data_IF_986406525409
#
_entry.id   IF_986406525409
#
_cell.length_a   1.000
_cell.length_b   1.000
_cell.length_c   1.000
_cell.angle_alpha   90.00
_cell.angle_beta   90.00
_cell.angle_gamma   90.00
#
_symmetry.space_group_name_H-M   'P 1'
#
loop_
_entity.id
_entity.type
_entity.pdbx_description
1 polymer ?
#
# COMPACT_ATOMS: atom_id res chain seq x y z
N UNK A 1 23.57 1.20 -3.02
CA UNK A 1 22.75 0.51 -2.76
C UNK A 1 22.09 -0.70 -3.93
N UNK A 2 22.08 -1.73 -4.49
CA UNK A 2 21.98 -2.62 -5.68
C UNK A 2 20.93 -2.09 -6.64
N UNK A 3 20.35 -1.91 -7.58
CA UNK A 3 19.51 -1.01 -7.97
C UNK A 3 17.98 -1.84 -7.80
N UNK A 4 16.74 -1.46 -7.41
CA UNK A 4 15.87 -1.67 -7.01
C UNK A 4 15.57 -2.38 -8.49
N UNK A 5 15.13 -3.67 -8.78
CA UNK A 5 15.00 -4.52 -9.75
C UNK A 5 13.49 -4.48 -9.91
N UNK A 6 12.75 -4.96 -10.82
CA UNK A 6 11.30 -5.67 -11.18
C UNK A 6 10.76 -6.46 -10.21
N UNK A 7 11.69 -7.34 -10.00
CA UNK A 7 11.39 -8.72 -8.98
C UNK A 7 11.17 -8.00 -7.53
N UNK A 8 11.91 -6.97 -7.17
CA UNK A 8 11.41 -6.26 -5.61
C UNK A 8 10.46 -5.74 -5.62
N UNK A 9 10.25 -4.74 -6.54
CA UNK A 9 8.83 -4.28 -6.92
C UNK A 9 7.84 -4.88 -7.10
N UNK A 10 7.66 -6.18 -7.71
CA UNK A 10 6.71 -6.90 -7.83
C UNK A 10 6.47 -7.74 -6.25
N UNK A 11 7.50 -7.62 -5.94
CA UNK A 11 7.45 -8.53 -4.66
C UNK A 11 6.71 -7.49 -3.81
N UNK A 12 7.17 -6.31 -3.75
CA UNK A 12 6.61 -5.09 -2.56
C UNK A 12 5.37 -4.58 -2.96
N UNK A 13 4.58 -4.79 -4.16
CA UNK A 13 3.33 -4.48 -4.33
C UNK A 13 2.53 -5.43 -3.83
N UNK A 14 2.86 -6.81 -4.09
CA UNK A 14 2.29 -8.50 -3.54
C UNK A 14 1.95 -8.15 -1.52
N UNK A 15 2.91 -7.80 -1.54
CA UNK A 15 2.73 -7.63 -0.27
C UNK A 15 1.76 -6.45 0.32
N UNK A 16 2.06 -5.13 -0.41
CA UNK A 16 1.09 -4.27 -0.45
C UNK A 16 0.11 -4.85 -0.03
N UNK A 17 -0.34 -5.17 -1.34
CA UNK A 17 -2.01 -5.60 -1.72
C UNK A 17 -2.21 -7.31 -0.56
N UNK A 18 -1.47 -7.56 0.00
CA UNK A 18 -1.55 -8.67 1.27
C UNK A 18 -1.96 -7.75 2.86
N UNK A 19 -1.35 -6.37 2.72
CA UNK A 19 -1.53 -6.00 4.00
C UNK A 19 -2.71 -4.82 3.90
N UNK A 20 -3.24 -4.37 2.71
CA UNK A 20 -4.21 -4.18 2.35
C UNK A 20 -5.50 -4.76 2.62
N UNK A 21 -4.77 -6.15 1.89
CA UNK A 21 -7.06 -7.10 2.35
C UNK A 21 -6.56 -7.48 4.32
N UNK A 22 -5.55 -7.60 4.41
CA UNK A 22 -5.41 -7.51 6.00
C UNK A 22 -6.21 -6.95 6.79
N UNK A 23 -5.55 -5.41 6.33
CA UNK A 23 -6.10 -4.37 7.23
C UNK A 23 -7.77 -3.74 7.01
N UNK A 24 -8.05 -3.93 5.74
CA UNK A 24 -9.71 -4.20 5.50
C UNK A 24 -10.34 -5.34 6.19
N UNK A 25 -9.85 -6.74 6.21
CA UNK A 25 -10.99 -7.78 6.87
C UNK A 25 -10.58 -7.89 8.00
N UNK A 26 -10.37 -7.08 9.19
CA UNK A 26 -9.56 -6.60 10.56
C UNK A 26 -10.84 -5.21 10.74
N UNK A 27 -10.76 -4.56 10.10
CA UNK A 27 -11.31 -2.92 10.35
C UNK A 27 -12.99 -3.84 10.09
N UNK A 28 -13.39 -4.69 8.87
CA UNK A 28 -14.68 -5.25 9.21
C UNK A 28 -15.12 -6.18 10.01
N UNK A 29 -14.26 -6.61 10.12
CA UNK A 29 -14.72 -7.46 11.28
C UNK A 29 -14.27 -7.13 12.77
N UNK A 30 -13.67 -5.93 13.31
CA UNK A 30 -13.39 -5.74 14.18
C UNK A 30 -13.61 -4.28 13.97
N UNK A 31 -14.81 -3.51 13.65
CA UNK A 31 -15.13 -2.21 13.24
C UNK A 31 -15.14 -0.71 14.72
N UNK A 32 -15.31 -1.31 15.82
CA UNK A 32 -15.22 -0.69 17.51
C UNK A 32 -13.85 -0.77 18.15
N UNK A 33 -13.29 -2.14 17.22
CA UNK A 33 -11.64 -2.33 18.03
C UNK A 33 -10.69 -2.31 17.59
N UNK A 34 -10.48 -1.00 17.41
CA UNK A 34 -9.25 -0.03 16.84
C UNK A 34 -7.57 -0.72 17.00
N UNK A 35 -7.95 -1.31 17.86
CA UNK A 35 -6.27 -2.07 18.85
C UNK A 35 -6.34 -3.07 18.11
N UNK A 36 -7.51 -3.72 17.31
CA UNK A 36 -7.43 -5.82 16.40
C UNK A 36 -7.12 -5.28 15.33
N UNK A 37 -6.90 -3.57 15.03
CA UNK A 37 -6.34 -3.70 13.48
C UNK A 37 -5.46 -2.79 13.92
N UNK A 38 -4.89 -1.98 14.56
CA UNK A 38 -3.80 -0.67 14.79
C UNK A 38 -2.69 -1.50 13.95
N UNK A 39 -1.81 -2.93 14.53
CA UNK A 39 -0.84 -3.40 13.84
C UNK A 39 -1.18 -3.36 12.09
N UNK A 40 -2.11 -4.09 11.85
CA UNK A 40 -2.02 -3.98 10.51
C UNK A 40 -2.27 -3.09 9.97
N UNK A 41 -2.65 -1.61 10.48
CA UNK A 41 -3.10 -0.34 9.72
C UNK A 41 -1.08 0.27 9.81
N UNK A 42 -0.15 -0.03 10.82
CA UNK A 42 1.15 0.32 10.90
C UNK A 42 2.00 -0.37 9.08
N UNK A 43 1.35 -1.58 9.75
CA UNK A 43 2.12 -2.79 8.55
C UNK A 43 2.08 -2.07 7.50
N UNK A 44 0.18 -1.37 7.31
CA UNK A 44 0.09 -1.04 5.30
C UNK A 44 0.88 -0.14 5.66
N UNK A 45 0.84 1.32 6.26
CA UNK A 45 1.54 2.60 6.38
C UNK A 45 3.12 2.21 5.80
N UNK A 46 3.44 1.47 6.32
CA UNK A 46 4.97 1.18 6.40
C UNK A 46 5.71 0.65 4.67
N UNK A 47 5.03 -0.63 4.70
CA UNK A 47 4.92 -0.83 2.77
C UNK A 47 4.54 0.53 2.02
N UNK A 48 3.27 1.26 2.35
CA UNK A 48 2.91 2.37 1.12
C UNK A 48 4.02 3.33 1.26
N UNK A 49 5.12 3.36 2.57
CA UNK A 49 5.92 4.36 2.49
C UNK A 49 7.49 3.59 1.62
N UNK A 50 7.71 2.38 1.62
CA UNK A 50 8.40 1.38 0.45
C UNK A 50 8.40 1.58 -0.34
N UNK A 51 7.01 1.70 -0.99
CA UNK A 51 6.74 1.84 -2.12
C UNK A 51 7.06 3.27 -2.67
N UNK A 52 7.19 4.22 -2.13
CA UNK A 52 7.56 5.32 -2.54
C UNK A 52 8.77 5.61 -3.52
N UNK A 53 9.53 4.32 -3.77
CA UNK A 53 10.45 4.39 -4.09
C UNK A 53 10.26 3.77 -5.98
N UNK A 54 9.41 3.18 -6.04
CA UNK A 54 8.58 2.71 -7.56
C UNK A 54 8.38 4.38 -7.89
N UNK A 55 7.58 5.60 -6.95
CA UNK A 55 7.50 6.71 -8.04
C UNK A 55 8.69 7.50 -8.58
N UNK A 56 9.79 7.30 -8.25
CA UNK A 56 10.94 7.60 -8.69
C UNK A 56 11.52 7.14 -9.83
N UNK A 57 10.92 5.80 -10.30
CA UNK A 57 11.28 5.25 -11.06
C UNK A 57 10.17 4.58 -12.49
N UNK A 58 9.72 5.83 -12.90
CA UNK A 58 8.77 5.52 -14.04
C UNK A 58 8.05 4.36 -15.04
N UNK A 59 9.59 3.69 -15.32
CA UNK A 59 9.91 2.43 -16.08
C UNK A 59 9.11 0.97 -15.45
N UNK A 60 8.68 1.34 -14.17
CA UNK A 60 8.17 0.26 -13.40
C UNK A 60 7.01 0.34 -13.09
N UNK A 61 6.61 1.64 -13.74
CA UNK A 61 4.97 1.99 -13.43
C UNK A 61 3.81 0.58 -13.74
N UNK A 62 4.50 -0.14 -15.00
CA UNK A 62 3.52 -0.77 -15.49
C UNK A 62 3.23 -2.12 -14.56
N UNK A 63 3.95 -2.41 -13.59
CA UNK A 63 3.82 -3.31 -12.14
C UNK A 63 2.51 -3.24 -11.95
N UNK A 64 2.68 -2.00 -11.39
CA UNK A 64 1.12 -1.09 -10.54
C UNK A 64 0.05 -1.33 -11.86
N UNK A 65 -0.04 -1.41 -12.59
CA UNK A 65 -1.18 -1.67 -13.11
C UNK A 65 -1.37 -3.29 -13.33
N UNK A 66 -0.79 -4.18 -13.68
CA UNK A 66 0.02 -5.66 -13.86
C UNK A 66 -1.16 -6.33 -12.79
N UNK A 67 -0.07 -5.95 -11.89
CA UNK A 67 -0.46 -6.08 -10.27
C UNK A 67 -2.16 -5.60 -9.51
N UNK A 68 -2.53 -4.52 -10.27
CA UNK A 68 -4.29 -4.47 -9.76
C UNK A 68 -3.62 -3.54 -8.72
N UNK A 69 -2.63 -3.02 -8.54
CA UNK A 69 -2.07 -1.97 -7.25
C UNK A 69 -2.52 -0.67 -7.37
N UNK A 70 -2.86 -0.09 -8.40
CA UNK A 70 -3.74 0.95 -8.92
C UNK A 70 -5.13 1.12 -7.67
N UNK A 71 -5.48 0.29 -8.13
CA UNK A 71 -7.14 0.06 -7.70
C UNK A 71 -7.12 0.18 -6.44
N UNK A 72 -6.58 -1.14 -5.56
CA UNK A 72 -6.02 -0.49 -3.85
C UNK A 72 -5.09 0.52 -3.37
N UNK A 73 -4.42 1.44 -4.43
CA UNK A 73 -3.42 2.67 -3.63
C UNK A 73 -5.40 3.72 -4.05
N UNK A 74 -5.88 3.77 -4.92
CA UNK A 74 -7.27 4.73 -5.16
C UNK A 74 -8.22 4.22 -3.78
N UNK A 75 -8.31 3.14 -3.59
CA UNK A 75 -9.39 2.69 -2.42
C UNK A 75 -8.88 3.28 -0.96
N UNK A 76 -7.35 3.33 -0.99
CA UNK A 76 -7.01 4.26 0.49
C UNK A 76 -6.96 5.30 0.50
N UNK A 77 -7.40 6.36 -0.69
CA UNK A 77 -7.70 7.93 -0.50
C UNK A 77 -9.01 8.35 -0.07
N UNK A 78 -9.39 7.20 0.34
CA UNK A 78 -10.93 7.18 0.99
C UNK A 78 -10.77 6.38 2.57
N UNK A 79 -9.39 6.24 3.01
CA UNK A 79 -9.25 5.87 4.59
C UNK A 79 -9.50 6.91 5.98
N UNK A 80 -10.50 5.98 6.47
CA UNK A 80 -10.46 6.78 7.95
C UNK A 80 -10.01 7.41 8.51
N UNK A 81 -8.29 6.56 8.42
CA UNK A 81 -6.99 7.42 9.19
C UNK A 81 -6.07 7.83 7.87
N UNK A 82 -6.29 9.36 8.68
CA UNK A 82 -5.48 10.43 7.77
C UNK A 82 -3.71 10.08 7.92
N UNK A 83 -3.65 9.52 8.43
CA UNK A 83 -1.79 8.70 7.87
C UNK A 83 -1.92 8.03 6.73
N UNK A 84 -2.99 7.39 6.23
CA UNK A 84 -3.35 6.53 5.33
C UNK A 84 -3.03 7.30 4.33
N UNK A 85 -4.72 8.15 4.38
CA UNK A 85 -5.22 8.78 3.67
C UNK A 85 -4.01 9.42 2.43
N UNK A 86 -3.16 10.39 3.09
CA UNK A 86 -2.12 11.29 2.26
C UNK A 86 -1.25 10.41 1.26
N UNK A 87 -0.26 9.25 1.59
CA UNK A 87 0.57 8.66 1.35
C UNK A 87 0.17 8.10 -0.09
N UNK A 88 -0.96 7.41 -0.47
CA UNK A 88 -0.93 6.91 -1.42
C UNK A 88 -0.94 7.93 -2.65
N UNK A 89 -1.26 9.30 -2.97
CA UNK A 89 -0.95 10.60 -3.36
C UNK A 89 0.33 10.60 -4.31
N UNK A 90 1.37 10.73 -3.08
CA UNK A 90 2.62 10.77 -3.76
C UNK A 90 3.11 9.48 -4.71
N UNK A 91 2.46 8.06 -4.45
CA UNK A 91 2.82 7.71 -5.71
C UNK A 91 2.00 7.16 -6.88
N UNK A 92 0.69 7.92 -6.83
CA UNK A 92 -0.34 8.32 -7.77
C UNK A 92 0.24 9.34 -8.55
N UNK A 93 0.77 10.63 -8.11
CA UNK A 93 0.57 11.93 -8.65
C UNK A 93 2.05 12.48 -8.44
#
# INVERSE_FOLDING_TARGET
GEPVDESTVKKMILTFEKRSYKNQELRIKFPDNPEKFMEAELDLNDIIQEMHVIATIPELYHLLVELNAVHSLLGLLSHDNTDILHKPQEIIF
#
